data_IF_317387651671
#
_entry.id   IF_317387651671
#
_cell.length_a   1.000
_cell.length_b   1.000
_cell.length_c   1.000
_cell.angle_alpha   90.00
_cell.angle_beta   90.00
_cell.angle_gamma   90.00
#
_symmetry.space_group_name_H-M   'P 1'
#
loop_
_entity.id
_entity.type
_entity.pdbx_description
1 polymer ?
#
# COMPACT_ATOMS: atom_id res chain seq x y z
N UNK A 1 -13.35 0.08 82.21
CA UNK A 1 -12.18 0.44 81.01
C UNK A 1 -13.59 -0.23 80.10
N UNK A 2 -14.47 0.42 79.18
CA UNK A 2 -15.32 0.34 78.37
C UNK A 2 -14.32 0.57 77.21
N UNK A 3 -14.20 -0.84 76.40
CA UNK A 3 -13.94 -1.14 74.96
C UNK A 3 -15.22 -0.33 73.64
N UNK A 4 -14.69 0.63 73.12
CA UNK A 4 -15.40 1.07 71.97
C UNK A 4 -15.32 0.04 71.21
N UNK A 5 -16.16 -0.82 70.67
CA UNK A 5 -16.28 -1.54 69.04
C UNK A 5 -15.99 -0.67 68.01
N UNK A 6 -15.50 0.06 67.28
CA UNK A 6 -15.21 0.70 66.11
C UNK A 6 -16.02 -0.14 65.19
N UNK A 7 -17.32 -0.30 64.67
CA UNK A 7 -18.38 -0.67 63.42
C UNK A 7 -17.73 -0.54 62.40
N UNK A 8 -16.93 -1.15 61.62
CA UNK A 8 -16.39 -1.16 60.14
C UNK A 8 -17.75 -1.00 59.63
N UNK A 9 -17.85 -0.32 58.72
CA UNK A 9 -18.81 -0.31 57.33
C UNK A 9 -18.61 -1.26 56.51
N UNK A 10 -18.81 -2.51 56.00
CA UNK A 10 -18.50 -3.53 55.12
C UNK A 10 -19.29 -2.51 53.92
N UNK A 11 -18.34 -3.02 53.08
CA UNK A 11 -19.56 -2.31 51.75
C UNK A 11 -20.08 -3.16 51.45
N UNK A 12 -21.58 -3.12 51.25
CA UNK A 12 -22.74 -3.84 50.87
C UNK A 12 -22.42 -4.93 49.80
N UNK A 13 -22.99 -6.01 49.69
CA UNK A 13 -22.81 -6.90 48.68
C UNK A 13 -23.37 -6.25 47.51
N UNK A 14 -24.73 -5.26 47.52
CA UNK A 14 -25.01 -4.84 46.32
C UNK A 14 -23.80 -3.47 45.82
N UNK A 15 -23.35 -2.74 46.70
CA UNK A 15 -22.90 -1.98 46.03
C UNK A 15 -21.50 -2.20 45.58
N UNK A 16 -20.88 -3.36 45.70
CA UNK A 16 -19.67 -4.52 45.27
C UNK A 16 -20.28 -4.50 43.90
N UNK A 17 -21.42 -5.02 43.53
CA UNK A 17 -22.10 -5.84 42.10
C UNK A 17 -22.13 -4.70 41.56
N UNK A 18 -23.10 -3.64 41.95
CA UNK A 18 -23.25 -2.38 40.89
C UNK A 18 -21.43 -1.74 40.74
N UNK A 19 -21.00 -1.68 41.27
CA UNK A 19 -19.45 -0.97 41.32
C UNK A 19 -18.80 -1.92 39.22
N UNK A 20 -18.67 -2.95 40.08
CA UNK A 20 -18.25 -4.20 39.11
C UNK A 20 -18.98 -4.20 37.33
N UNK A 21 -20.72 -3.84 37.38
CA UNK A 21 -21.46 -3.59 36.25
C UNK A 21 -20.97 -2.52 35.94
N UNK A 22 -20.94 -1.05 36.71
CA UNK A 22 -20.20 -0.13 35.93
C UNK A 22 -19.06 0.37 35.13
N UNK A 23 -17.90 -1.05 35.97
CA UNK A 23 -17.09 -0.64 35.35
C UNK A 23 -16.95 -1.56 34.08
N UNK A 24 -17.58 -2.35 34.33
CA UNK A 24 -17.80 -3.31 32.35
C UNK A 24 -18.53 -2.80 31.32
N UNK A 25 -19.41 -1.77 32.07
CA UNK A 25 -20.24 -1.02 30.71
C UNK A 25 -19.26 0.27 30.65
N UNK A 26 -18.55 0.56 31.29
CA UNK A 26 -17.25 2.16 31.18
C UNK A 26 -15.93 1.01 30.18
N UNK A 27 -16.13 -0.37 30.94
CA UNK A 27 -14.61 -0.47 29.61
C UNK A 27 -14.78 -1.05 28.33
N UNK A 28 -16.24 -1.57 28.28
CA UNK A 28 -16.49 -2.09 27.41
C UNK A 28 -17.07 -0.78 26.12
N UNK A 29 -17.41 0.01 26.42
CA UNK A 29 -17.41 1.66 25.67
C UNK A 29 -16.14 1.80 25.21
N UNK A 30 -15.63 2.26 26.13
CA UNK A 30 -13.88 2.89 26.12
C UNK A 30 -13.21 1.42 25.04
N UNK A 31 -13.52 0.17 25.20
CA UNK A 31 -12.25 -0.53 23.95
C UNK A 31 -13.24 -0.24 22.40
N UNK A 32 -14.51 -0.44 22.59
CA UNK A 32 -15.38 0.13 20.99
C UNK A 32 -15.22 1.38 20.84
N UNK A 33 -14.58 2.40 21.69
CA UNK A 33 -14.20 3.67 20.58
C UNK A 33 -12.79 3.66 20.11
N UNK A 34 -11.79 3.03 20.87
CA UNK A 34 -10.78 2.68 20.32
C UNK A 34 -10.46 1.63 18.86
N UNK A 35 -11.15 0.92 19.13
CA UNK A 35 -10.56 -0.15 18.19
C UNK A 35 -12.09 -0.65 16.72
N UNK A 36 -13.16 0.46 16.78
CA UNK A 36 -14.17 0.20 15.73
C UNK A 36 -13.89 0.73 14.88
N UNK A 37 -14.95 0.90 13.33
CA UNK A 37 -14.07 1.11 12.33
C UNK A 37 -14.04 2.54 12.32
N UNK A 38 -14.75 3.56 13.02
CA UNK A 38 -14.11 5.25 13.02
C UNK A 38 -13.24 5.14 14.10
N UNK A 39 -12.95 4.34 15.22
CA UNK A 39 -11.82 4.18 16.36
C UNK A 39 -10.73 4.89 15.96
N UNK A 40 -9.99 5.36 17.09
CA UNK A 40 -8.79 6.02 16.57
C UNK A 40 -7.42 5.56 16.26
N UNK A 41 -7.39 4.09 16.22
CA UNK A 41 -6.28 3.53 15.87
C UNK A 41 -6.30 3.06 14.02
N UNK A 42 -7.64 3.08 13.23
CA UNK A 42 -7.62 3.48 12.56
C UNK A 42 -7.51 4.62 11.68
N UNK A 43 -8.25 5.96 12.49
CA UNK A 43 -7.75 6.95 11.93
C UNK A 43 -6.32 7.47 12.23
N UNK A 44 -5.56 6.84 13.18
CA UNK A 44 -4.02 6.82 12.86
C UNK A 44 -3.28 6.29 11.82
N UNK A 45 -3.72 5.38 11.83
CA UNK A 45 -3.46 4.48 10.39
C UNK A 45 -3.93 5.11 9.22
N UNK A 46 -4.89 5.84 9.09
CA UNK A 46 -5.23 6.46 8.07
C UNK A 46 -4.68 7.66 7.55
N UNK A 47 -4.51 8.47 8.63
CA UNK A 47 -3.68 9.64 9.14
C UNK A 47 -2.00 9.28 8.80
N UNK A 48 -1.33 8.03 9.10
CA UNK A 48 -0.13 7.76 8.66
C UNK A 48 0.28 7.35 7.26
N UNK A 49 -0.60 6.77 6.69
CA UNK A 49 -0.88 6.50 5.43
C UNK A 49 -0.92 7.92 4.49
N UNK A 50 -1.60 8.99 4.76
CA UNK A 50 -1.22 9.78 4.58
C UNK A 50 -0.33 10.92 4.46
N UNK A 51 -0.34 10.50 5.53
CA UNK A 51 1.31 11.36 6.13
C UNK A 51 2.64 10.46 4.99
N UNK A 52 2.43 9.55 4.88
CA UNK A 52 3.13 8.53 3.94
C UNK A 52 3.02 9.53 2.62
N UNK A 53 2.50 9.32 2.26
CA UNK A 53 1.54 10.05 1.09
C UNK A 53 2.43 11.23 0.34
N UNK A 54 2.18 12.44 1.86
CA UNK A 54 2.77 12.97 1.33
C UNK A 54 4.03 13.70 1.50
N UNK A 55 4.87 12.29 2.42
CA UNK A 55 5.98 12.55 2.29
C UNK A 55 7.00 12.10 1.00
N UNK A 56 6.24 11.00 0.07
CA UNK A 56 6.36 11.18 -1.34
C UNK A 56 6.49 12.11 -1.81
N UNK A 57 5.26 12.84 -1.89
CA UNK A 57 4.99 14.06 -2.65
C UNK A 57 5.86 15.26 -2.70
N UNK A 58 6.23 14.99 -1.47
CA UNK A 58 7.70 16.15 -0.98
C UNK A 58 9.08 15.71 -1.23
N UNK A 59 9.11 14.53 -1.07
CA UNK A 59 10.65 14.13 -1.72
C UNK A 59 9.94 14.25 -3.34
N UNK A 60 9.09 13.98 -4.10
CA UNK A 60 9.38 13.90 -5.51
C UNK A 60 9.66 15.68 -6.24
N UNK A 61 8.82 16.54 -4.74
CA UNK A 61 9.20 18.08 -5.78
C UNK A 61 10.53 17.94 -5.29
N UNK A 62 11.10 17.91 -4.10
CA UNK A 62 12.20 18.80 -4.47
C UNK A 62 13.72 17.89 -5.10
N UNK A 63 13.16 15.99 -5.97
CA UNK A 63 14.33 15.78 -6.55
C UNK A 63 13.76 16.93 -8.06
N UNK A 64 12.46 17.29 -8.28
CA UNK A 64 12.05 17.88 -9.25
C UNK A 64 12.81 19.36 -9.39
N UNK A 65 12.60 19.84 -8.04
CA UNK A 65 13.83 20.83 -8.18
C UNK A 65 14.92 20.68 -7.71
N UNK A 66 16.20 19.58 -7.59
CA UNK A 66 16.98 19.11 -7.78
C UNK A 66 17.84 19.22 -9.13
N UNK A 67 16.94 18.41 -9.80
CA UNK A 67 16.73 18.27 -10.98
C UNK A 67 16.96 19.37 -12.01
N UNK A 68 15.86 20.34 -11.40
CA UNK A 68 15.99 22.27 -12.32
C UNK A 68 16.91 22.66 -11.82
N UNK A 69 17.12 22.54 -10.59
CA UNK A 69 18.61 23.54 -10.19
C UNK A 69 19.87 23.09 -11.40
N UNK A 70 20.12 21.49 -11.04
CA UNK A 70 21.45 21.17 -11.76
C UNK A 70 21.39 21.36 -13.00
N UNK A 71 19.68 21.15 -13.77
CA UNK A 71 19.83 21.49 -15.52
C UNK A 71 20.16 23.07 -16.18
N UNK A 72 19.60 24.36 -14.86
CA UNK A 72 19.67 24.91 -14.71
C UNK A 72 20.54 26.48 -14.12
N UNK A 73 21.59 25.34 -13.32
CA UNK A 73 22.28 26.21 -12.47
C UNK A 73 24.13 25.75 -12.75
N UNK A 74 24.08 24.41 -13.31
CA UNK A 74 25.41 23.81 -13.71
C UNK A 74 25.29 23.74 -15.29
N UNK A 75 25.27 24.48 -16.09
CA UNK A 75 25.52 24.07 -17.37
C UNK A 75 27.34 23.35 -17.79
N UNK A 76 27.24 21.99 -18.11
CA UNK A 76 28.52 21.39 -18.31
C UNK A 76 29.36 20.26 -16.65
N UNK A 77 28.03 19.31 -16.55
CA UNK A 77 28.88 18.34 -16.14
C UNK A 77 28.29 16.95 -16.26
N UNK A 78 28.16 16.07 -16.85
CA UNK A 78 27.84 14.27 -16.96
C UNK A 78 28.55 13.79 -15.84
N UNK A 79 28.26 13.81 -14.61
CA UNK A 79 28.13 12.69 -13.62
C UNK A 79 27.11 12.21 -12.93
N UNK A 80 26.63 11.03 -13.00
CA UNK A 80 25.91 10.14 -11.89
C UNK A 80 25.16 10.55 -10.91
N UNK A 81 24.21 11.43 -10.88
CA UNK A 81 23.25 11.37 -10.38
C UNK A 81 22.38 10.21 -10.41
N UNK A 82 21.77 9.27 -9.72
CA UNK A 82 20.63 8.31 -9.86
C UNK A 82 19.72 9.21 -10.17
N UNK A 83 19.40 9.23 -11.43
CA UNK A 83 18.31 9.71 -12.39
C UNK A 83 17.14 8.81 -12.02
N UNK A 84 16.10 9.39 -11.29
CA UNK A 84 14.74 9.17 -11.41
C UNK A 84 13.64 9.53 -12.20
N UNK A 85 13.48 8.71 -12.82
CA UNK A 85 12.45 9.82 -13.85
C UNK A 85 11.02 9.59 -13.36
N UNK A 86 10.44 10.88 -13.38
CA UNK A 86 8.67 10.42 -13.01
C UNK A 86 8.08 10.80 -14.24
N UNK A 87 7.08 10.04 -14.23
CA UNK A 87 5.89 10.31 -15.15
C UNK A 87 4.68 10.46 -14.52
N UNK A 88 4.10 12.27 -14.49
CA UNK A 88 3.32 12.59 -13.78
C UNK A 88 2.16 13.25 -15.14
N UNK A 89 1.06 12.83 -14.29
CA UNK A 89 0.03 13.53 -15.70
C UNK A 89 -1.21 13.57 -14.48
N UNK A 90 -0.89 15.36 -14.58
CA UNK A 90 -1.87 16.41 -13.88
C UNK A 90 -3.40 17.20 -14.99
N UNK A 91 -3.88 15.91 -14.98
CA UNK A 91 -4.95 16.10 -16.11
C UNK A 91 -5.13 15.56 -17.15
N UNK A 92 -5.17 15.72 -18.80
CA UNK A 92 -5.85 15.39 -19.89
C UNK A 92 -4.43 15.53 -20.73
N UNK A 93 -3.48 15.57 -20.18
CA UNK A 93 -2.17 15.08 -20.88
C UNK A 93 -1.73 13.86 -21.54
N UNK A 94 -2.43 13.11 -21.98
CA UNK A 94 -1.85 11.41 -22.58
C UNK A 94 -0.38 11.38 -22.91
N UNK A 95 0.36 10.91 -21.66
CA UNK A 95 1.74 10.82 -21.92
C UNK A 95 1.58 10.16 -23.53
N UNK A 96 2.44 10.28 -24.37
CA UNK A 96 2.51 9.91 -25.83
C UNK A 96 2.50 8.21 -25.97
N UNK A 97 2.22 7.23 -26.87
CA UNK A 97 2.10 6.08 -27.12
C UNK A 97 3.86 5.61 -27.76
N UNK A 98 3.99 4.95 -27.26
CA UNK A 98 5.55 4.09 -27.64
C UNK A 98 6.99 4.82 -27.04
N UNK A 99 6.19 5.48 -25.42
CA UNK A 99 7.72 5.62 -24.79
C UNK A 99 8.63 4.83 -24.13
N UNK A 100 9.45 4.09 -24.61
CA UNK A 100 10.07 3.20 -24.12
C UNK A 100 11.06 3.72 -22.55
N UNK A 101 10.92 3.12 -22.19
CA UNK A 101 12.04 3.53 -20.33
C UNK A 101 12.77 2.07 -20.27
N UNK A 102 13.54 2.05 -21.30
CA UNK A 102 14.73 1.05 -20.83
C UNK A 102 16.00 1.55 -20.07
N UNK A 103 16.28 0.73 -19.47
CA UNK A 103 17.68 1.05 -18.85
C UNK A 103 18.05 1.98 -17.85
N UNK A 104 17.00 2.29 -16.83
CA UNK A 104 16.42 3.77 -15.66
C UNK A 104 17.00 2.67 -14.27
N UNK A 105 17.83 4.14 -13.70
CA UNK A 105 17.84 3.29 -12.17
C UNK A 105 16.90 3.82 -11.44
N UNK A 106 16.46 4.52 -11.83
CA UNK A 106 14.66 4.45 -11.22
C UNK A 106 13.64 4.98 -11.64
N UNK A 107 12.22 4.80 -11.51
CA UNK A 107 11.08 5.04 -12.36
C UNK A 107 10.06 5.35 -11.51
N UNK A 108 9.37 6.68 -11.29
CA UNK A 108 7.97 7.21 -10.40
C UNK A 108 7.19 7.38 -11.19
N UNK A 109 5.76 6.65 -10.86
CA UNK A 109 4.59 7.08 -11.83
C UNK A 109 3.71 7.35 -10.76
N UNK A 110 2.93 8.73 -11.31
CA UNK A 110 2.14 9.44 -10.80
C UNK A 110 1.33 10.06 -11.55
N UNK A 111 -0.12 9.33 -11.85
CA UNK A 111 -1.19 9.69 -12.42
C UNK A 111 -2.22 9.89 -11.83
N UNK A 112 -2.42 10.92 -11.48
CA UNK A 112 -4.06 10.83 -10.99
C UNK A 112 -4.98 11.11 -11.90
N UNK A 113 -5.84 10.60 -13.11
CA UNK A 113 -6.40 10.44 -14.16
C UNK A 113 -5.75 10.04 -15.35
N UNK A 114 -5.48 8.59 -15.35
CA UNK A 114 -4.90 8.06 -16.60
C UNK A 114 -5.92 7.70 -17.67
N UNK A 115 -6.14 8.00 -18.43
CA UNK A 115 -6.71 7.09 -20.17
C UNK A 115 -5.71 7.23 -20.99
N UNK A 116 -5.14 6.16 -21.05
CA UNK A 116 -3.65 5.91 -22.23
C UNK A 116 -3.73 4.70 -22.59
N UNK A 117 -3.11 4.40 -23.59
CA UNK A 117 -2.87 3.30 -24.27
C UNK A 117 -1.45 2.57 -23.89
N UNK A 118 -1.07 1.18 -23.65
CA UNK A 118 0.06 0.46 -23.53
C UNK A 118 1.18 1.22 -23.70
N UNK A 119 2.10 1.49 -22.30
CA UNK A 119 3.47 2.00 -22.10
C UNK A 119 4.23 0.77 -22.00
N UNK A 120 5.52 1.00 -21.94
CA UNK A 120 6.46 -0.28 -21.81
C UNK A 120 7.80 0.50 -21.00
N UNK A 121 8.05 -0.22 -19.83
CA UNK A 121 9.19 -0.02 -19.37
C UNK A 121 10.32 -1.52 -18.69
N UNK A 122 11.53 -1.22 -19.21
CA UNK A 122 12.24 -2.36 -19.21
C UNK A 122 13.87 -2.07 -18.87
N UNK A 123 14.15 -3.50 -18.19
CA UNK A 123 15.13 -3.52 -16.91
C UNK A 123 15.62 -1.80 -15.88
N UNK A 124 14.45 -1.55 -15.07
CA UNK A 124 14.41 -0.59 -14.45
C UNK A 124 14.99 -1.04 -12.70
N UNK A 125 15.74 -0.69 -12.42
CA UNK A 125 16.35 -0.77 -11.15
C UNK A 125 14.75 -1.16 -9.57
N UNK A 126 14.28 0.18 -9.65
CA UNK A 126 13.56 0.86 -8.75
C UNK A 126 12.38 1.14 -9.77
N UNK A 127 10.97 0.41 -9.56
CA UNK A 127 9.66 1.41 -9.83
C UNK A 127 9.25 1.47 -8.72
N UNK A 128 8.42 2.55 -8.97
CA UNK A 128 7.93 3.42 -7.76
C UNK A 128 6.79 3.62 -8.09
N UNK A 129 5.18 2.90 -7.73
CA UNK A 129 4.10 3.68 -8.47
C UNK A 129 3.47 4.39 -6.97
N UNK A 130 3.42 5.90 -7.35
CA UNK A 130 2.83 6.80 -6.09
C UNK A 130 1.44 6.15 -5.26
N UNK A 131 1.60 6.63 -4.76
CA UNK A 131 0.06 6.84 -3.42
C UNK A 131 -0.80 7.38 -4.63
N UNK A 132 -1.84 6.71 -4.38
CA UNK A 132 -3.25 7.66 -5.34
C UNK A 132 -2.56 7.24 -7.05
N UNK A 133 -1.98 6.75 -7.39
CA UNK A 133 -1.72 6.94 -8.87
C UNK A 133 -2.91 5.90 -9.32
N UNK A 134 -3.40 6.32 -10.39
CA UNK A 134 -4.35 5.42 -11.41
C UNK A 134 -3.19 4.91 -12.91
N UNK A 135 -3.11 3.50 -12.90
CA UNK A 135 -1.46 3.28 -13.79
C UNK A 135 -2.68 2.26 -14.82
N UNK A 136 -3.02 2.08 -15.90
CA UNK A 136 -3.53 1.18 -16.92
C UNK A 136 -2.90 0.86 -17.94
N UNK A 137 -3.10 -0.31 -18.70
CA UNK A 137 -2.56 -0.67 -19.76
C UNK A 137 -0.99 -0.58 -19.27
N UNK A 138 -0.40 -1.11 -18.60
CA UNK A 138 1.23 -0.88 -18.12
C UNK A 138 1.87 -1.97 -18.68
N UNK A 139 2.99 -2.33 -19.29
CA UNK A 139 4.14 -3.60 -19.25
C UNK A 139 5.23 -3.11 -19.07
N UNK A 140 5.52 -3.62 -17.83
CA UNK A 140 7.20 -3.30 -16.69
C UNK A 140 7.66 -4.89 -16.85
N UNK A 141 8.46 -5.00 -17.57
CA UNK A 141 9.91 -6.31 -17.80
C UNK A 141 11.06 -5.75 -17.01
N UNK A 142 11.69 -7.01 -16.39
CA UNK A 142 12.64 -7.16 -15.50
C UNK A 142 12.86 -5.97 -14.89
N UNK A 143 11.77 -5.52 -13.79
CA UNK A 143 11.60 -4.65 -12.92
C UNK A 143 12.78 -5.03 -11.35
N UNK A 144 13.98 -5.04 -11.26
CA UNK A 144 14.36 -5.38 -10.12
C UNK A 144 13.48 -5.25 -8.40
N UNK A 145 13.00 -3.95 -8.16
CA UNK A 145 12.40 -3.86 -7.12
C UNK A 145 11.07 -3.10 -7.45
N UNK A 146 9.84 -3.21 -7.56
CA UNK A 146 8.59 -2.68 -7.94
C UNK A 146 8.29 -2.59 -6.39
N UNK A 147 7.99 -0.74 -6.72
CA UNK A 147 6.71 -0.70 -4.80
C UNK A 147 5.65 -0.09 -5.66
N UNK A 148 4.47 -0.60 -5.07
CA UNK A 148 3.34 0.07 -5.23
C UNK A 148 2.75 0.43 -3.44
N UNK A 149 2.96 1.63 -3.94
CA UNK A 149 2.25 2.60 -2.86
C UNK A 149 0.86 2.83 -2.81
N UNK A 150 0.38 2.90 -1.35
CA UNK A 150 -1.05 3.20 -0.83
C UNK A 150 -2.22 3.74 -1.26
N UNK A 151 -3.14 3.14 -1.83
CA UNK A 151 -4.26 3.68 -2.91
C UNK A 151 -4.12 3.69 -4.18
N UNK A 152 -2.83 3.32 -4.48
CA UNK A 152 -2.72 3.09 -5.88
C UNK A 152 -3.49 1.97 -6.46
N UNK A 153 -4.53 2.53 -7.83
CA UNK A 153 -4.92 1.82 -8.89
C UNK A 153 -4.37 1.30 -9.81
N UNK A 154 -4.06 0.32 -10.12
CA UNK A 154 -3.57 -0.64 -11.13
C UNK A 154 -4.95 -1.75 -12.13
N UNK A 155 -4.76 -0.95 -13.47
CA UNK A 155 -5.91 -1.65 -13.97
C UNK A 155 -5.18 -2.61 -15.44
N UNK A 156 -5.32 -3.76 -15.89
CA UNK A 156 -4.40 -4.27 -16.87
C UNK A 156 -3.14 -4.22 -16.64
N UNK A 157 -2.45 -4.57 -16.10
CA UNK A 157 -0.67 -4.28 -15.77
C UNK A 157 -0.25 -4.78 -15.76
N UNK A 158 0.50 -5.20 -16.79
CA UNK A 158 1.89 -6.34 -16.24
C UNK A 158 3.38 -5.83 -16.33
N UNK A 159 3.38 -7.24 -15.67
CA UNK A 159 4.94 -7.24 -14.25
C UNK A 159 5.48 -8.52 -14.32
N UNK A 160 6.44 -8.37 -15.79
CA UNK A 160 6.87 -9.57 -16.16
C UNK A 160 8.89 -9.38 -16.36
N UNK A 161 9.15 -10.81 -15.39
CA UNK A 161 10.88 -10.91 -14.97
C UNK A 161 10.64 -9.71 -13.70
N UNK A 162 11.66 -9.92 -12.55
CA UNK A 162 11.70 -9.14 -11.68
C UNK A 162 12.32 -10.04 -10.30
N UNK A 163 12.75 -9.15 -9.30
CA UNK A 163 12.85 -9.60 -8.24
C UNK A 163 11.99 -9.67 -7.13
N UNK A 164 11.22 -8.41 -6.73
CA UNK A 164 10.84 -8.40 -6.23
C UNK A 164 9.41 -7.33 -6.04
N UNK A 165 8.25 -7.73 -5.51
CA UNK A 165 6.81 -6.36 -6.20
C UNK A 165 6.60 -6.57 -4.34
N UNK A 166 6.50 -4.99 -4.01
CA UNK A 166 5.70 -4.97 -2.89
C UNK A 166 4.43 -4.17 -2.66
N UNK A 167 3.59 -4.60 -2.52
CA UNK A 167 2.22 -4.06 -2.47
C UNK A 167 1.37 -3.39 -1.09
N UNK A 168 1.45 -1.85 -0.87
CA UNK A 168 1.21 -1.38 0.47
C UNK A 168 -0.78 -1.36 0.46
N UNK A 169 -1.04 -1.01 1.69
CA UNK A 169 -2.56 -1.34 2.20
C UNK A 169 -3.44 -0.04 1.17
N UNK A 170 -4.46 -0.68 0.75
CA UNK A 170 -5.64 0.65 -0.04
C UNK A 170 -5.24 0.26 -1.34
N UNK A 171 -4.14 -0.39 -1.79
CA UNK A 171 -3.79 -0.48 -3.06
C UNK A 171 -5.14 -1.59 -4.06
N UNK A 172 -5.34 -1.11 -5.07
CA UNK A 172 -5.81 -1.99 -5.67
C UNK A 172 -5.48 -2.35 -7.23
N UNK A 173 -5.68 -3.90 -7.28
CA UNK A 173 -4.96 -4.41 -8.36
C UNK A 173 -5.87 -5.19 -9.35
N UNK A 174 -6.28 -4.74 -10.68
CA UNK A 174 -7.21 -5.27 -11.40
C UNK A 174 -7.17 -5.82 -12.50
N UNK A 175 -7.06 -7.45 -12.65
CA UNK A 175 -6.58 -7.84 -14.35
C UNK A 175 -5.17 -7.85 -14.39
N UNK A 176 -4.36 -7.60 -13.41
CA UNK A 176 -3.07 -7.45 -13.95
C UNK A 176 -2.41 -8.69 -13.91
N UNK A 177 -1.59 -9.24 -14.22
CA UNK A 177 -0.59 -10.25 -14.69
C UNK A 177 0.96 -10.04 -14.22
N UNK A 178 1.08 -11.13 -13.60
CA UNK A 178 2.51 -11.16 -12.72
C UNK A 178 3.41 -12.79 -13.15
N UNK A 179 4.31 -12.42 -14.01
CA UNK A 179 5.02 -13.13 -14.75
C UNK A 179 6.26 -13.13 -14.33
N UNK A 180 6.77 -14.44 -14.43
CA UNK A 180 8.33 -14.71 -14.03
C UNK A 180 9.13 -13.82 -12.59
N UNK A 181 8.48 -13.67 -11.01
CA UNK A 181 8.53 -12.83 -10.30
C UNK A 181 9.07 -13.99 -9.41
N UNK A 182 10.23 -13.10 -8.57
CA UNK A 182 10.68 -14.00 -7.80
C UNK A 182 10.07 -13.95 -6.31
N UNK A 183 9.21 -13.04 -5.92
CA UNK A 183 9.04 -12.67 -4.61
C UNK A 183 7.73 -11.72 -4.82
N UNK A 184 6.74 -11.58 -4.42
CA UNK A 184 5.22 -10.56 -4.55
C UNK A 184 4.93 -10.51 -3.12
N UNK A 185 4.81 -9.64 -2.37
CA UNK A 185 4.40 -9.61 -1.16
C UNK A 185 3.32 -8.13 -1.00
N UNK A 186 1.95 -8.85 -0.78
CA UNK A 186 0.83 -7.79 -1.02
C UNK A 186 0.37 -7.60 0.64
N UNK A 187 -0.38 -6.31 1.30
CA UNK A 187 -0.12 -5.97 2.41
C UNK A 187 -1.56 -4.73 1.96
N UNK A 188 -2.78 -5.68 2.63
CA UNK A 188 -4.29 -4.44 2.95
C UNK A 188 -4.83 -4.17 1.75
N UNK A 189 -4.45 -5.23 0.62
CA UNK A 189 -4.55 -4.82 -0.36
C UNK A 189 -6.06 -5.19 -1.47
N UNK A 190 -6.74 -4.92 -2.16
CA UNK A 190 -7.56 -5.48 -3.28
C UNK A 190 -7.22 -6.36 -4.20
N UNK A 191 -6.81 -6.89 -4.52
CA UNK A 191 -6.80 -7.87 -5.81
C UNK A 191 -7.81 -8.43 -6.98
N UNK A 192 -8.47 -8.29 -8.00
CA UNK A 192 -9.39 -8.77 -8.59
C UNK A 192 -8.74 -8.93 -9.90
N UNK A 193 -9.24 -10.53 -10.07
CA UNK A 193 -9.18 -10.93 -11.33
C UNK A 193 -7.76 -11.16 -12.00
N UNK A 194 -6.51 -11.12 -11.09
CA UNK A 194 -5.10 -11.42 -11.23
C UNK A 194 -4.92 -12.48 -11.77
N UNK A 195 -3.75 -12.22 -12.33
CA UNK A 195 -3.05 -13.68 -12.91
C UNK A 195 -1.58 -13.98 -12.30
N UNK A 196 -1.27 -15.24 -11.85
CA UNK A 196 0.17 -14.90 -11.40
C UNK A 196 0.55 -16.42 -11.91
N UNK A 197 1.81 -16.60 -12.53
CA UNK A 197 2.08 -17.39 -13.39
C UNK A 197 3.16 -18.66 -12.55
N UNK A 198 3.94 -17.53 -11.36
CA UNK A 198 5.26 -18.29 -10.80
C UNK A 198 5.58 -17.31 -9.70
N UNK A 199 6.64 -17.64 -9.07
CA UNK A 199 7.17 -16.90 -7.71
C UNK A 199 6.41 -17.12 -6.64
N UNK A 200 6.83 -16.86 -5.41
CA UNK A 200 6.59 -16.84 -4.17
C UNK A 200 5.48 -15.48 -4.26
N UNK A 201 4.22 -15.43 -4.17
CA UNK A 201 3.08 -14.62 -3.36
C UNK A 201 2.85 -14.69 -2.05
N UNK A 202 2.28 -13.64 -1.41
CA UNK A 202 2.50 -13.73 -0.22
C UNK A 202 1.21 -12.55 0.13
N UNK A 203 -0.16 -12.63 0.68
CA UNK A 203 -0.84 -12.16 1.16
C UNK A 203 -0.99 -11.48 2.40
N UNK A 204 -1.23 -10.35 2.91
CA UNK A 204 -1.71 -10.50 4.09
C UNK A 204 -2.62 -9.65 4.51
N UNK A 205 -3.75 -9.98 5.33
CA UNK A 205 -5.31 -9.13 5.23
C UNK A 205 -5.44 -8.50 3.75
N UNK A 206 -5.55 -8.92 3.38
CA UNK A 206 -5.79 -8.98 1.20
C UNK A 206 -7.28 -9.38 1.08
N UNK A 207 -8.11 -8.57 0.30
CA UNK A 207 -9.21 -9.21 -0.11
C UNK A 207 -9.01 -9.85 -1.77
N UNK A 208 -9.01 -11.22 -2.22
CA UNK A 208 -8.61 -11.69 -3.27
C UNK A 208 -10.22 -12.23 -4.05
N UNK A 209 -10.10 -11.95 -5.16
CA UNK A 209 -11.48 -12.17 -5.51
C UNK A 209 -10.60 -13.00 -7.23
N UNK A 210 -11.08 -13.94 -7.85
CA UNK A 210 -11.16 -14.62 -9.07
C UNK A 210 -9.71 -14.18 -9.45
N UNK A 211 -9.17 -14.84 -8.62
CA UNK A 211 -7.64 -15.03 -8.85
C UNK A 211 -7.21 -16.27 -10.06
N UNK A 212 -6.72 -16.59 -10.87
CA UNK A 212 -6.07 -17.00 -11.78
C UNK A 212 -4.32 -17.29 -11.19
N UNK A 213 -4.21 -18.85 -11.30
CA UNK A 213 -2.81 -19.11 -10.16
C UNK A 213 -2.16 -20.31 -11.50
N UNK A 214 -1.01 -19.98 -12.15
CA UNK A 214 -1.19 -21.04 -13.21
C UNK A 214 0.52 -21.99 -12.34
N UNK A 215 1.21 -21.66 -11.65
CA UNK A 215 2.36 -22.21 -11.49
C UNK A 215 2.95 -21.50 -10.04
N UNK A 216 2.52 -19.80 -9.36
CA UNK A 216 3.20 -19.38 -8.33
C UNK A 216 2.47 -20.39 -6.84
N UNK A 217 3.41 -20.14 -6.17
CA UNK A 217 2.92 -20.77 -4.69
C UNK A 217 2.52 -19.58 -3.96
N UNK A 218 1.59 -19.41 -3.31
CA UNK A 218 0.39 -18.61 -3.07
C UNK A 218 0.50 -18.85 -1.09
N UNK A 219 0.71 -18.03 -0.43
CA UNK A 219 0.16 -18.36 1.00
C UNK A 219 -0.82 -16.70 1.75
N UNK A 220 -1.87 -17.05 2.13
CA UNK A 220 -2.72 -16.19 2.80
C UNK A 220 -2.48 -16.08 4.33
N UNK A 221 -2.30 -14.86 4.46
CA UNK A 221 -2.21 -14.45 6.09
C UNK A 221 -3.65 -13.72 6.38
N UNK A 222 -4.81 -14.01 7.08
CA UNK A 222 -6.13 -13.52 7.38
C UNK A 222 -6.48 -12.91 6.16
N UNK A 223 -6.76 -13.26 5.04
CA UNK A 223 -7.40 -12.70 3.96
C UNK A 223 -8.99 -13.08 3.43
N UNK A 224 -9.66 -12.47 2.77
CA UNK A 224 -10.79 -12.76 2.01
C UNK A 224 -10.45 -13.28 0.99
N UNK A 225 -11.03 -14.67 0.08
CA UNK A 225 -10.66 -15.18 -0.77
C UNK A 225 -12.29 -15.76 -1.32
N UNK A 226 -12.42 -14.84 -2.26
CA UNK A 226 -14.05 -15.12 -2.95
C UNK A 226 -15.02 -14.36 -2.08
N UNK A 227 -15.21 -13.91 -1.23
CA UNK A 227 -15.44 -13.66 -0.03
C UNK A 227 -15.68 -14.53 0.92
N UNK A 228 -14.94 -15.39 1.46
CA UNK A 228 -14.17 -16.25 2.30
C UNK A 228 -13.62 -15.95 3.15
N UNK A 229 -13.68 -15.74 4.37
CA UNK A 229 -12.23 -15.62 5.38
C UNK A 229 -11.16 -17.26 5.39
N UNK A 230 -9.91 -16.38 4.68
CA UNK A 230 -9.20 -17.56 4.07
C UNK A 230 -7.52 -16.86 5.05
N UNK A 231 -6.81 -18.70 5.26
CA UNK A 231 -5.16 -18.50 5.89
C UNK A 231 -4.50 -20.09 5.66
N UNK A 232 -3.33 -19.76 5.09
CA UNK A 232 -2.96 -20.96 5.07
C UNK A 232 -1.58 -21.02 5.28
#
# INVERSE_FOLDING_TARGET
MKIKIKQEKGITLIALVVTIVVLLILAGVSVNAIFNENGLIKKAQEAQSKMDAAKQNDLAQLDELDNWITNNVNGNSAESSTLVKQITNNGTNVVGENSDYTGKDGLQIDFKQYKGNGYTANNIKKLEILSGSTTNDFAFSNCEEVIIYSNAILENVTFDGGQKITVYSGAELNQCTFSNQVNIKMMEASVNSCIFSSGNVTFEKCTVNALTNNEAILKYNNCTVDGEPYSN
#
